data_IF_963135083594
#
_entry.id   IF_963135083594
#
_cell.length_a   1.000
_cell.length_b   1.000
_cell.length_c   1.000
_cell.angle_alpha   90.00
_cell.angle_beta   90.00
_cell.angle_gamma   90.00
#
_symmetry.space_group_name_H-M   'P 1'
#
loop_
_entity.id
_entity.type
_entity.pdbx_description
1 polymer ?
#
# COMPACT_ATOMS: atom_id res chain seq x y z
N UNK A 1 23.96 -15.55 20.36
CA UNK A 1 22.77 -14.15 19.87
C UNK A 1 23.80 -13.57 19.56
N UNK A 2 23.30 -13.38 18.14
CA UNK A 2 23.87 -12.43 17.19
C UNK A 2 23.64 -10.96 17.72
N UNK A 3 24.40 -10.18 17.87
CA UNK A 3 24.23 -8.73 18.21
C UNK A 3 24.19 -7.73 17.00
N UNK A 4 22.97 -6.95 16.79
CA UNK A 4 23.24 -6.15 15.22
C UNK A 4 22.73 -4.73 16.23
N UNK A 5 23.99 -3.93 16.23
CA UNK A 5 23.61 -2.39 16.86
C UNK A 5 23.42 -1.52 15.64
N UNK A 6 21.81 -0.93 15.85
CA UNK A 6 20.79 -0.29 14.84
C UNK A 6 21.75 1.30 14.84
N UNK A 7 21.41 1.69 16.42
CA UNK A 7 22.41 3.16 16.90
C UNK A 7 21.90 2.99 18.09
N UNK A 8 22.75 4.30 18.47
CA UNK A 8 22.97 3.98 20.31
C UNK A 8 21.73 4.05 20.60
N UNK A 9 21.22 3.15 21.56
CA UNK A 9 20.39 2.32 21.93
C UNK A 9 19.05 1.81 21.76
N UNK A 10 19.53 1.36 20.28
CA UNK A 10 18.74 0.45 19.38
C UNK A 10 19.09 -0.69 19.03
N UNK A 11 19.08 -1.91 19.53
CA UNK A 11 19.92 -3.50 19.38
C UNK A 11 18.60 -4.06 19.18
N UNK A 12 19.09 -5.04 18.29
CA UNK A 12 18.59 -6.37 17.76
C UNK A 12 19.33 -7.21 18.40
N UNK A 13 18.89 -8.19 19.76
CA UNK A 13 19.66 -8.97 20.47
C UNK A 13 19.92 -10.33 19.77
N UNK A 14 18.90 -11.03 19.03
CA UNK A 14 19.19 -11.93 18.23
C UNK A 14 18.63 -11.83 16.43
N UNK A 15 19.70 -11.67 15.91
CA UNK A 15 19.88 -10.95 14.40
C UNK A 15 19.59 -12.13 13.81
N UNK A 16 20.39 -13.05 13.99
CA UNK A 16 20.28 -14.62 13.36
C UNK A 16 18.72 -15.04 13.29
N UNK A 17 18.10 -15.20 14.35
CA UNK A 17 16.47 -15.41 14.59
C UNK A 17 15.82 -15.09 13.44
N UNK A 18 15.65 -12.90 13.97
CA UNK A 18 15.24 -12.31 12.84
C UNK A 18 15.37 -12.38 11.50
N UNK A 19 17.09 -12.77 11.05
CA UNK A 19 17.28 -12.73 9.52
C UNK A 19 16.17 -14.03 9.51
N UNK A 20 16.43 -15.12 9.59
CA UNK A 20 15.69 -16.43 9.22
C UNK A 20 14.31 -16.19 9.22
N UNK A 21 13.88 -15.59 10.03
CA UNK A 21 12.62 -15.40 10.28
C UNK A 21 11.76 -14.83 9.09
N UNK A 22 12.33 -13.47 9.01
CA UNK A 22 11.63 -12.65 8.39
C UNK A 22 12.36 -13.13 6.48
N UNK A 23 12.76 -13.53 6.50
CA UNK A 23 13.31 -14.31 5.07
C UNK A 23 12.62 -15.70 4.90
N UNK A 24 11.77 -16.42 5.77
CA UNK A 24 10.66 -17.28 5.66
C UNK A 24 9.64 -16.27 5.33
N UNK A 25 8.93 -15.23 5.91
CA UNK A 25 7.70 -14.39 6.26
C UNK A 25 7.74 -13.41 4.97
N UNK A 26 9.07 -13.24 4.28
CA UNK A 26 9.51 -12.75 2.85
C UNK A 26 9.00 -13.21 1.67
N UNK A 27 9.73 -14.96 2.21
CA UNK A 27 9.60 -15.53 0.97
C UNK A 27 11.26 -15.13 0.04
N UNK A 28 11.93 -14.09 0.29
CA UNK A 28 13.09 -13.35 0.14
C UNK A 28 14.25 -13.91 0.93
N UNK A 29 15.73 -14.70 -0.26
CA UNK A 29 16.56 -15.02 0.50
C UNK A 29 17.57 -13.59 0.93
N UNK A 30 17.55 -13.53 2.15
CA UNK A 30 17.89 -12.12 2.79
C UNK A 30 19.39 -12.46 3.12
N UNK A 31 21.00 -12.08 2.08
CA UNK A 31 22.13 -12.48 2.59
C UNK A 31 22.51 -12.30 4.42
N UNK A 32 22.45 -11.16 4.85
CA UNK A 32 22.77 -10.95 6.09
C UNK A 32 21.59 -9.56 6.38
N UNK A 33 21.50 -9.67 7.81
CA UNK A 33 20.98 -9.25 9.05
C UNK A 33 21.35 -7.57 8.72
N UNK A 34 22.66 -7.53 8.17
CA UNK A 34 23.19 -6.00 7.84
C UNK A 34 22.18 -5.02 7.07
N UNK A 35 21.35 -5.64 6.15
CA UNK A 35 20.07 -5.59 5.10
C UNK A 35 19.41 -4.76 5.24
N UNK A 36 19.01 -5.26 7.13
CA UNK A 36 18.02 -4.43 7.78
C UNK A 36 18.21 -3.37 8.39
N UNK A 37 19.86 -3.25 8.80
CA UNK A 37 20.40 -2.20 9.34
C UNK A 37 20.20 -0.99 8.28
N UNK A 38 21.32 -1.15 7.22
CA UNK A 38 21.16 -0.16 6.30
C UNK A 38 20.21 0.20 5.53
N UNK A 39 18.86 -0.46 5.68
CA UNK A 39 17.41 0.03 4.96
C UNK A 39 16.75 1.22 6.33
N UNK A 40 17.27 0.54 7.48
CA UNK A 40 16.75 1.37 8.46
C UNK A 40 17.06 2.90 8.63
N UNK A 41 18.54 2.67 8.98
CA UNK A 41 19.54 3.61 8.60
C UNK A 41 19.61 5.01 7.52
N UNK A 42 19.05 4.49 6.23
CA UNK A 42 19.67 5.58 5.13
C UNK A 42 18.01 5.84 4.32
N UNK A 43 16.65 5.10 4.84
CA UNK A 43 15.80 5.03 4.59
C UNK A 43 14.84 6.19 5.42
N UNK A 44 14.06 7.11 5.26
CA UNK A 44 13.37 7.54 6.20
C UNK A 44 11.72 7.27 6.69
N UNK A 45 11.42 7.81 7.77
CA UNK A 45 10.20 6.87 8.60
C UNK A 45 10.28 5.88 8.79
N UNK A 46 11.33 4.90 9.19
CA UNK A 46 11.72 3.53 9.37
C UNK A 46 11.33 3.17 10.87
N UNK A 47 11.06 4.08 11.82
CA UNK A 47 10.80 4.05 12.94
C UNK A 47 9.82 4.45 13.73
N UNK A 48 8.94 3.15 14.31
CA UNK A 48 7.68 3.63 14.75
C UNK A 48 7.32 3.35 16.16
N UNK A 49 7.12 4.10 17.38
CA UNK A 49 7.32 4.11 18.51
C UNK A 49 5.58 3.69 18.74
N UNK A 50 5.53 2.40 19.55
CA UNK A 50 4.09 2.28 20.12
C UNK A 50 3.86 2.05 21.15
N UNK A 51 2.79 2.57 21.98
CA UNK A 51 2.12 2.25 23.39
C UNK A 51 1.77 1.03 23.65
N UNK A 52 0.85 1.12 24.88
CA UNK A 52 0.16 0.07 25.44
C UNK A 52 -1.11 -0.15 24.54
N UNK A 53 -1.69 1.04 24.15
CA UNK A 53 -2.66 1.29 23.41
C UNK A 53 -2.60 0.83 21.59
N UNK A 54 -1.68 0.19 21.26
CA UNK A 54 -0.82 -0.06 19.85
C UNK A 54 -1.46 1.36 19.37
N UNK A 55 -1.39 2.88 19.89
CA UNK A 55 -0.85 4.32 19.68
C UNK A 55 0.56 4.34 18.48
N UNK A 56 0.51 4.71 18.03
CA UNK A 56 2.05 5.04 17.01
C UNK A 56 2.67 6.31 16.75
N UNK A 57 3.65 6.62 17.54
CA UNK A 57 4.25 8.16 17.32
C UNK A 57 5.71 7.80 16.38
N UNK A 58 6.39 9.32 16.01
CA UNK A 58 7.08 8.92 15.24
C UNK A 58 8.50 9.69 16.10
N UNK A 59 8.27 9.73 17.37
CA UNK A 59 9.05 10.18 18.28
C UNK A 59 9.22 9.69 18.98
N UNK A 60 10.02 9.21 20.44
CA UNK A 60 10.00 8.34 21.83
C UNK A 60 8.79 9.55 22.92
N UNK A 61 7.82 8.94 23.69
CA UNK A 61 7.57 9.46 24.49
C UNK A 61 7.17 8.47 25.85
N UNK A 62 6.95 9.19 27.06
CA UNK A 62 6.70 8.69 28.69
C UNK A 62 5.78 6.98 28.34
N UNK A 63 5.12 7.01 27.48
CA UNK A 63 4.17 5.76 27.37
C UNK A 63 4.79 5.17 26.60
N UNK A 64 5.50 5.24 25.36
CA UNK A 64 5.87 4.18 24.65
C UNK A 64 6.84 2.97 25.08
N UNK A 65 6.09 2.10 24.75
CA UNK A 65 6.62 0.55 25.76
C UNK A 65 7.47 -0.02 24.16
N UNK A 66 7.19 -0.33 23.00
CA UNK A 66 7.62 -0.75 21.87
C UNK A 66 8.38 0.34 21.00
N UNK A 67 9.50 -0.17 19.96
CA UNK A 67 9.95 0.27 19.01
C UNK A 67 9.71 -0.25 17.92
N UNK A 68 8.85 -0.64 16.90
CA UNK A 68 8.83 -1.26 15.76
C UNK A 68 9.37 -0.49 14.36
N UNK A 69 10.48 -1.31 14.36
CA UNK A 69 11.85 -0.88 13.31
C UNK A 69 11.41 -1.56 11.96
N UNK A 70 11.20 -0.72 10.87
CA UNK A 70 10.31 -1.12 9.31
C UNK A 70 11.75 -2.07 9.27
N UNK A 71 11.63 -3.05 8.44
CA UNK A 71 12.97 -4.11 8.37
C UNK A 71 12.77 -3.88 6.40
N UNK A 72 12.07 -3.31 5.64
CA UNK A 72 12.17 -3.06 4.56
C UNK A 72 11.72 -4.05 3.51
N UNK A 73 10.79 -5.48 4.15
CA UNK A 73 10.84 -6.39 3.51
C UNK A 73 9.29 -6.66 3.88
N UNK A 74 8.27 -6.96 2.86
CA UNK A 74 6.79 -7.15 2.81
C UNK A 74 7.02 -9.32 3.23
N UNK A 75 5.63 -9.25 3.77
CA UNK A 75 5.03 -10.79 3.58
C UNK A 75 4.62 -10.89 1.93
N UNK A 76 4.05 -12.51 2.02
CA UNK A 76 3.20 -12.83 0.84
C UNK A 76 1.78 -12.46 0.25
N UNK A 77 1.45 -11.03 1.55
CA UNK A 77 0.21 -10.16 1.19
C UNK A 77 0.49 -8.91 0.78
N UNK A 78 1.92 -8.67 1.10
CA UNK A 78 2.08 -7.06 0.77
C UNK A 78 2.17 -6.93 2.14
N UNK A 79 2.18 -7.36 3.06
CA UNK A 79 1.64 -6.60 4.31
C UNK A 79 3.47 -6.26 4.66
N UNK A 80 3.82 -5.26 5.42
CA UNK A 80 5.45 -4.71 6.16
C UNK A 80 5.69 -5.52 7.03
N UNK A 81 6.76 -6.32 7.08
CA UNK A 81 7.49 -7.14 8.12
C UNK A 81 7.76 -6.36 9.15
N UNK A 82 8.32 -5.59 10.52
CA UNK A 82 8.76 -5.15 11.72
C UNK A 82 8.84 -5.73 12.52
N UNK A 83 10.20 -5.64 12.97
CA UNK A 83 10.61 -5.78 13.82
C UNK A 83 10.73 -5.17 15.15
N UNK A 84 10.08 -5.84 16.49
CA UNK A 84 9.47 -5.12 17.64
C UNK A 84 10.79 -4.89 18.85
N UNK A 85 11.11 -3.67 19.35
CA UNK A 85 11.57 -3.76 20.07
C UNK A 85 11.40 -3.16 21.63
N UNK A 86 11.95 -4.07 22.91
CA UNK A 86 11.18 -3.21 24.04
C UNK A 86 11.96 -2.45 24.33
N UNK A 87 10.89 -1.25 24.88
CA UNK A 87 11.71 -0.14 25.84
C UNK A 87 12.01 -0.57 26.89
N UNK A 88 13.49 -0.57 27.81
CA UNK A 88 13.87 -0.25 28.92
C UNK A 88 14.47 0.90 29.42
N UNK A 89 14.01 1.47 29.74
CA UNK A 89 14.72 3.18 30.33
C UNK A 89 15.38 4.32 29.55
N UNK A 90 14.65 4.21 27.90
CA UNK A 90 14.94 4.85 26.85
C UNK A 90 16.24 3.66 25.60
N UNK A 91 16.79 2.73 26.06
CA UNK A 91 17.19 1.65 25.41
C UNK A 91 16.33 0.81 24.98
N UNK A 92 15.75 0.39 23.48
CA UNK A 92 15.33 -0.37 23.31
C UNK A 92 15.99 -1.61 22.12
N UNK A 93 15.46 -3.05 23.39
CA UNK A 93 16.09 -4.13 22.55
C UNK A 93 14.97 -5.58 22.51
N UNK A 94 15.53 -6.53 21.56
CA UNK A 94 14.47 -7.36 21.32
C UNK A 94 14.77 -7.89 20.01
N UNK A 95 14.08 -8.81 19.98
CA UNK A 95 14.14 -9.65 18.63
C UNK A 95 12.83 -9.94 18.23
N UNK A 96 11.70 -9.85 18.28
CA UNK A 96 10.49 -10.27 17.97
C UNK A 96 10.12 -9.72 16.49
N UNK A 97 9.60 -10.28 15.71
CA UNK A 97 9.28 -9.98 14.59
C UNK A 97 7.52 -10.21 14.02
N UNK A 98 7.23 -9.49 12.86
CA UNK A 98 6.07 -9.40 12.22
C UNK A 98 5.28 -8.24 11.57
N UNK A 99 4.32 -9.01 11.09
CA UNK A 99 3.46 -7.98 10.39
C UNK A 99 2.56 -7.21 11.64
N UNK A 100 2.29 -5.93 11.20
CA UNK A 100 1.25 -5.21 12.01
C UNK A 100 -0.08 -6.11 12.88
N UNK A 101 -0.75 -6.99 12.59
CA UNK A 101 -1.46 -8.06 13.31
C UNK A 101 -0.85 -8.74 14.28
N UNK A 102 0.21 -9.26 13.45
CA UNK A 102 0.74 -10.14 14.28
C UNK A 102 1.39 -9.36 15.56
N UNK A 103 2.24 -8.51 15.67
CA UNK A 103 2.66 -8.04 16.37
C UNK A 103 1.70 -7.41 17.84
N UNK A 104 0.28 -6.24 17.24
CA UNK A 104 -0.86 -6.31 17.74
C UNK A 104 -1.10 -7.24 18.50
N UNK A 105 -1.35 -8.47 18.04
CA UNK A 105 -2.08 -9.53 18.99
C UNK A 105 -1.36 -10.03 20.01
N UNK A 106 0.09 -9.92 19.84
CA UNK A 106 1.05 -9.45 21.37
C UNK A 106 0.58 -9.09 21.93
N UNK A 107 0.39 -7.58 21.60
CA UNK A 107 0.67 -6.89 22.31
C UNK A 107 -1.09 -6.70 23.38
N UNK A 108 -2.00 -7.50 22.71
CA UNK A 108 -3.47 -8.06 23.08
C UNK A 108 -3.17 -8.56 24.09
N UNK A 109 -2.48 -9.85 23.95
CA UNK A 109 -2.00 -10.70 24.72
C UNK A 109 -1.28 -10.39 26.62
N UNK A 110 -0.92 -9.38 26.16
CA UNK A 110 0.22 -8.47 27.48
C UNK A 110 -0.65 -7.52 27.41
N UNK A 111 -1.67 -6.73 27.14
CA UNK A 111 -2.36 -5.79 27.47
C UNK A 111 -4.07 -5.99 27.40
N UNK A 112 -4.78 -6.80 28.32
CA UNK A 112 -5.95 -7.13 27.61
C UNK A 112 -6.63 -5.90 28.02
N UNK A 113 -6.53 -5.48 28.98
CA UNK A 113 -7.19 -4.53 29.11
C UNK A 113 -7.48 -3.20 28.05
N UNK A 114 -6.38 -2.86 26.86
CA UNK A 114 -6.51 -2.06 25.85
C UNK A 114 -7.10 -2.25 24.94
N UNK A 115 -7.59 -3.99 25.23
CA UNK A 115 -8.18 -4.14 23.61
C UNK A 115 -8.98 -3.65 22.44
N UNK A 116 -9.71 -3.12 23.48
CA UNK A 116 -10.88 -2.32 22.32
C UNK A 116 -10.16 -1.00 21.17
N UNK A 117 -8.79 0.06 22.54
CA UNK A 117 -8.16 0.41 21.96
C UNK A 117 -7.31 -0.05 21.26
N UNK A 118 -6.39 -1.32 20.92
CA UNK A 118 -5.50 -1.74 20.33
C UNK A 118 -6.38 -1.87 18.77
N UNK A 119 -7.83 -2.27 18.85
CA UNK A 119 -8.22 -2.24 17.61
C UNK A 119 -8.92 -1.51 17.08
N UNK A 120 -9.22 -0.62 17.66
CA UNK A 120 -9.26 1.05 17.10
C UNK A 120 -8.12 1.65 16.70
N UNK A 121 -6.81 1.38 16.78
CA UNK A 121 -5.68 1.92 16.71
C UNK A 121 -4.95 1.77 15.63
N UNK A 122 -5.34 -0.16 15.62
CA UNK A 122 -4.48 -0.87 14.41
C UNK A 122 -5.08 -0.56 12.82
N UNK A 123 -6.60 0.33 13.04
CA UNK A 123 -7.06 0.33 11.51
C UNK A 123 -6.20 1.59 11.12
N UNK A 124 -5.99 2.46 11.73
CA UNK A 124 -5.60 3.68 11.53
C UNK A 124 -4.18 3.69 11.38
N UNK A 125 -3.35 3.06 12.01
CA UNK A 125 -1.85 2.33 11.85
C UNK A 125 -1.27 2.19 10.72
N UNK A 126 -1.56 1.50 9.50
CA UNK A 126 -1.55 1.25 8.52
C UNK A 126 -1.66 2.50 7.47
N UNK A 127 -2.51 3.31 7.53
CA UNK A 127 -3.05 4.44 7.07
C UNK A 127 -2.03 5.29 7.01
N UNK A 128 -1.61 5.37 8.42
CA UNK A 128 -0.13 6.43 8.93
C UNK A 128 0.88 5.71 8.27
N UNK A 129 1.08 4.23 8.97
CA UNK A 129 2.12 3.85 7.47
C UNK A 129 2.66 3.84 6.18
N UNK A 130 1.61 3.97 5.46
CA UNK A 130 1.49 4.66 3.89
C UNK A 130 1.57 5.75 3.98
N UNK A 131 1.53 6.37 4.69
CA UNK A 131 0.97 7.87 4.38
C UNK A 131 2.97 8.31 4.52
N UNK A 132 3.63 7.82 5.61
CA UNK A 132 4.43 8.19 6.14
C UNK A 132 5.65 7.44 5.06
N UNK A 133 5.44 6.54 4.62
CA UNK A 133 6.55 6.15 3.74
C UNK A 133 6.27 6.43 1.97
N UNK A 134 5.04 7.22 2.09
CA UNK A 134 5.39 7.44 0.35
C UNK A 134 6.31 8.72 -0.45
N UNK A 135 7.01 9.32 0.68
CA UNK A 135 8.07 10.00 0.02
C UNK A 135 9.37 9.40 0.29
N UNK A 136 9.21 8.03 0.29
CA UNK A 136 10.24 7.45 0.49
C UNK A 136 11.11 6.89 -1.11
N UNK A 137 12.65 7.00 -1.28
CA UNK A 137 13.33 6.72 -2.45
C UNK A 137 12.97 4.77 -2.70
N UNK A 138 13.32 4.36 -1.64
CA UNK A 138 13.10 2.74 -1.64
C UNK A 138 11.73 2.40 -0.41
N UNK A 139 10.45 2.44 -1.09
CA UNK A 139 9.44 2.09 -0.49
C UNK A 139 9.87 0.09 0.49
N UNK A 140 9.94 -0.69 -0.25
CA UNK A 140 10.30 -1.79 0.25
C UNK A 140 11.37 -2.51 -0.47
N UNK A 141 12.00 -3.53 -0.13
CA UNK A 141 13.20 -4.05 -0.78
C UNK A 141 12.51 -5.02 -1.48
N UNK A 142 12.42 -5.28 -2.42
CA UNK A 142 11.99 -6.40 -4.18
C UNK A 142 13.52 -7.34 -3.92
N UNK A 143 14.68 -6.53 -4.15
CA UNK A 143 15.67 -7.25 -4.59
C UNK A 143 17.07 -6.41 -4.00
N UNK A 144 17.88 -7.44 -2.95
CA UNK A 144 18.28 -7.01 -2.19
C UNK A 144 19.81 -6.49 -2.98
N UNK A 145 20.10 -6.84 -4.15
CA UNK A 145 21.33 -6.71 -4.80
C UNK A 145 21.16 -5.31 -5.41
N UNK A 146 19.76 -5.10 -5.83
CA UNK A 146 19.35 -3.51 -6.86
C UNK A 146 19.30 -2.73 -5.68
N UNK A 147 18.99 -2.69 -4.04
CA UNK A 147 18.87 -1.96 -2.74
C UNK A 147 20.30 -1.66 -2.56
N UNK A 148 21.35 -2.47 -2.67
CA UNK A 148 22.71 -1.72 -2.70
C UNK A 148 23.09 -1.50 -3.67
N UNK A 149 22.83 -1.50 -4.79
CA UNK A 149 23.39 -0.81 -5.66
C UNK A 149 23.10 0.96 -6.04
N UNK A 150 21.35 0.71 -5.37
CA UNK A 150 20.74 2.03 -5.35
C UNK A 150 21.46 3.20 -4.23
N UNK A 151 21.99 2.13 -2.80
CA UNK A 151 22.84 3.23 -2.24
C UNK A 151 24.03 3.74 -2.46
N UNK A 152 25.06 2.61 -3.74
CA UNK A 152 26.09 3.15 -3.66
C UNK A 152 25.98 4.12 -4.93
N UNK A 153 24.92 4.03 -5.63
CA UNK A 153 25.05 5.28 -7.14
C UNK A 153 24.22 6.12 -6.38
N UNK A 154 24.05 6.58 -4.80
CA UNK A 154 24.09 7.94 -4.49
C UNK A 154 25.37 8.38 -3.51
N UNK A 155 26.64 7.67 -3.20
CA UNK A 155 27.97 7.72 -2.55
C UNK A 155 28.46 7.43 -4.12
N UNK A 156 28.31 8.63 -4.70
CA UNK A 156 29.55 8.89 -5.62
C UNK A 156 30.70 8.53 -5.59
N UNK A 157 31.51 7.70 -6.52
CA UNK A 157 33.00 7.54 -6.75
C UNK A 157 33.45 6.98 -5.87
N UNK A 158 34.13 5.55 -5.95
CA UNK A 158 35.14 4.45 -5.22
C UNK A 158 34.14 3.73 -4.78
N UNK A 159 34.43 2.16 -5.07
CA UNK A 159 33.64 1.10 -4.70
C UNK A 159 33.46 0.06 -5.14
N UNK A 160 33.06 -0.21 -6.11
CA UNK A 160 32.44 -0.62 -7.24
C UNK A 160 32.95 -2.15 -7.59
N UNK A 161 33.92 -2.44 -7.17
CA UNK A 161 34.89 -3.98 -7.46
C UNK A 161 35.32 -4.36 -6.09
N UNK A 162 35.21 -3.43 -5.07
CA UNK A 162 35.39 -4.31 -4.06
C UNK A 162 34.32 -5.20 -3.22
N UNK A 163 33.60 -4.81 -3.18
CA UNK A 163 31.97 -5.46 -2.91
C UNK A 163 31.55 -6.81 -3.89
N UNK A 164 32.10 -6.43 -5.33
CA UNK A 164 31.89 -7.89 -6.07
C UNK A 164 33.05 -8.37 -5.99
N UNK A 165 34.39 -8.30 -6.24
CA UNK A 165 35.97 -9.45 -5.56
C UNK A 165 34.81 -9.91 -3.83
N UNK A 166 34.44 -9.72 -3.18
CA UNK A 166 34.17 -10.20 -1.92
C UNK A 166 32.73 -10.94 -1.87
N UNK A 167 32.18 -10.74 -2.94
CA UNK A 167 30.86 -11.94 -3.08
C UNK A 167 30.99 -12.83 -4.32
N UNK A 168 32.05 -12.75 -4.80
CA UNK A 168 32.75 -13.62 -5.43
C UNK A 168 33.40 -14.62 -4.76
N UNK A 169 32.59 -15.80 -4.24
CA UNK A 169 33.98 -16.92 -3.80
C UNK A 169 34.09 -17.51 -5.20
N UNK A 170 35.33 -17.09 -5.14
CA UNK A 170 36.19 -18.20 -6.37
C UNK A 170 36.80 -19.24 -5.28
N UNK A 171 36.65 -20.30 -5.04
CA UNK A 171 37.24 -21.15 -4.42
C UNK A 171 38.43 -21.51 -5.05
N UNK A 172 39.76 -21.04 -4.99
CA UNK A 172 40.93 -21.35 -5.18
C UNK A 172 41.24 -22.21 -4.11
N UNK A 173 40.93 -23.50 -4.49
CA UNK A 173 41.67 -24.68 -3.85
C UNK A 173 43.26 -24.92 -3.81
N UNK A 174 43.44 -23.87 -2.72
CA UNK A 174 44.77 -23.69 -2.01
C UNK A 174 45.24 -24.98 -1.49
N UNK A 175 45.54 -26.05 -2.42
CA UNK A 175 46.25 -27.37 -1.23
C UNK A 175 47.14 -26.52 -0.95
N UNK A 176 47.19 -26.26 0.51
CA UNK A 176 48.25 -25.61 1.43
C UNK A 176 48.62 -27.53 1.94
N UNK A 177 49.47 -28.12 1.66
CA UNK A 177 50.33 -29.02 1.91
C UNK A 177 51.33 -28.66 2.89
N UNK A 178 51.52 -28.87 4.61
CA UNK A 178 52.19 -28.26 4.94
C UNK A 178 53.34 -29.56 5.05
N UNK A 179 54.89 -29.14 4.97
CA UNK A 179 56.23 -29.84 5.63
C UNK A 179 56.93 -29.24 6.09
N UNK A 180 57.53 -29.57 7.38
CA UNK A 180 58.08 -29.32 8.09
C UNK A 180 59.67 -29.04 7.44
N UNK A 181 60.29 -28.17 8.26
CA UNK A 181 61.82 -27.57 7.36
C UNK A 181 62.99 -28.73 8.09
N UNK A 182 63.52 -29.40 7.05
CA UNK A 182 64.91 -29.99 7.60
C UNK A 182 66.08 -30.73 6.19
N UNK A 183 66.76 -29.14 5.59
CA UNK A 183 68.02 -29.67 5.31
C UNK A 183 68.52 -31.18 4.44
N UNK A 184 68.35 -30.92 3.19
CA UNK A 184 70.17 -31.23 2.48
C UNK A 184 69.63 -31.51 0.71
N UNK A 185 70.99 -30.44 1.03
CA UNK A 185 71.01 -30.41 -1.06
C UNK A 185 71.05 -31.73 -2.02
N UNK A 186 70.01 -31.71 -3.02
CA UNK A 186 69.87 -31.95 -4.68
C UNK A 186 69.77 -31.00 -5.69
N UNK A 187 70.88 -30.44 -6.57
CA UNK A 187 70.45 -29.55 -7.78
C UNK A 187 69.40 -29.93 -8.31
N UNK A 188 68.41 -28.76 -8.21
CA UNK A 188 67.41 -28.52 -9.29
C UNK A 188 67.80 -28.01 -11.02
N UNK A 189 67.67 -28.95 -11.52
CA UNK A 189 68.04 -28.59 -13.18
C UNK A 189 66.55 -28.14 -13.83
N UNK A 190 66.60 -26.80 -13.23
CA UNK A 190 65.07 -26.26 -14.20
C UNK A 190 64.99 -26.41 -15.74
N UNK A 191 63.65 -27.35 -16.57
CA UNK A 191 64.15 -27.08 -17.62
C UNK A 191 63.85 -25.43 -18.78
N UNK A 192 64.69 -25.08 -19.15
CA UNK A 192 64.53 -23.77 -19.64
C UNK A 192 63.85 -23.94 -21.05
N UNK A 193 62.82 -23.67 -21.57
CA UNK A 193 62.16 -23.67 -22.50
C UNK A 193 62.50 -21.83 -23.18
N UNK A 194 64.05 -21.69 -23.65
CA UNK A 194 64.63 -20.74 -23.86
C UNK A 194 63.80 -20.35 -25.72
N UNK A 195 62.26 -19.94 -25.35
CA UNK A 195 61.98 -19.31 -26.68
C UNK A 195 62.79 -18.33 -27.13
N UNK A 196 63.63 -18.41 -28.73
CA UNK A 196 64.17 -17.45 -29.35
C UNK A 196 63.29 -16.24 -29.11
N UNK A 197 64.67 -15.24 -29.65
CA UNK A 197 64.12 -13.77 -28.97
C UNK A 197 63.41 -13.55 -30.39
N UNK A 198 63.00 -14.22 -31.96
CA UNK A 198 61.95 -14.01 -32.26
C UNK A 198 60.49 -14.20 -32.03
N UNK A 199 60.89 -15.62 -32.02
CA UNK A 199 59.04 -16.03 -31.24
C UNK A 199 58.80 -15.15 -30.06
N UNK A 200 59.40 -14.87 -29.19
CA UNK A 200 59.35 -13.61 -27.86
C UNK A 200 58.82 -12.62 -28.57
N UNK A 201 59.48 -12.09 -29.80
CA UNK A 201 58.90 -11.04 -30.48
C UNK A 201 57.63 -11.01 -31.38
N UNK A 202 57.44 -12.09 -32.05
CA UNK A 202 56.13 -12.55 -32.46
C UNK A 202 54.77 -12.79 -30.96
N UNK A 203 55.57 -13.34 -30.25
CA UNK A 203 54.44 -13.89 -29.09
C UNK A 203 53.69 -12.16 -28.79
N UNK A 204 54.70 -11.37 -28.29
CA UNK A 204 54.36 -9.81 -28.25
C UNK A 204 53.57 -9.18 -28.69
N UNK A 205 54.10 -9.32 -30.43
CA UNK A 205 53.10 -8.81 -31.81
C UNK A 205 51.72 -9.19 -31.58
N UNK A 206 51.56 -10.47 -31.18
CA UNK A 206 49.99 -11.15 -31.41
C UNK A 206 49.39 -10.54 -30.27
N UNK A 207 50.19 -10.89 -29.03
CA UNK A 207 49.41 -10.60 -27.76
C UNK A 207 48.94 -8.91 -28.26
N UNK A 208 49.78 -7.84 -28.33
CA UNK A 208 49.32 -6.13 -28.65
C UNK A 208 48.16 -6.47 -30.13
N UNK A 209 48.31 -7.25 -30.84
CA UNK A 209 46.77 -7.16 -31.74
C UNK A 209 45.94 -7.75 -31.10
N UNK A 210 45.70 -8.61 -30.28
CA UNK A 210 45.03 -9.05 -29.87
C UNK A 210 44.32 -7.82 -28.66
N UNK A 211 45.03 -6.89 -28.03
CA UNK A 211 44.91 -6.21 -26.58
C UNK A 211 44.06 -4.53 -27.88
N UNK A 212 45.14 -4.59 -29.28
CA UNK A 212 43.95 -3.49 -29.72
C UNK A 212 42.60 -4.11 -30.35
N UNK A 213 42.76 -5.39 -30.93
CA UNK A 213 40.97 -5.76 -30.78
C UNK A 213 40.16 -5.59 -30.05
N UNK A 214 40.82 -6.23 -28.62
CA UNK A 214 39.74 -5.39 -27.60
C UNK A 214 39.37 -4.37 -27.14
N UNK A 215 40.69 -3.58 -27.53
CA UNK A 215 40.27 -1.79 -26.90
C UNK A 215 39.21 -1.55 -28.05
N UNK A 216 39.52 -1.77 -29.41
CA UNK A 216 38.06 -1.57 -30.30
C UNK A 216 36.85 -2.01 -29.96
N UNK A 217 36.87 -2.78 -29.64
CA UNK A 217 35.42 -3.76 -29.52
C UNK A 217 34.88 -2.85 -27.99
N UNK A 218 35.67 -2.84 -26.83
CA UNK A 218 35.28 -1.93 -26.09
C UNK A 218 34.79 -0.05 -26.36
N UNK A 219 35.74 0.15 -26.86
CA UNK A 219 35.02 1.34 -27.98
C UNK A 219 33.39 1.74 -28.30
N UNK A 220 33.30 0.43 -29.33
CA UNK A 220 32.18 0.13 -30.01
C UNK A 220 30.94 0.25 -28.80
N UNK A 221 31.04 -0.75 -28.01
CA UNK A 221 30.45 -0.84 -27.07
C UNK A 221 30.03 0.23 -25.83
N UNK A 222 31.43 1.08 -25.62
CA UNK A 222 30.69 2.08 -25.23
C UNK A 222 30.26 3.92 -26.10
N UNK A 223 30.55 3.29 -27.37
CA UNK A 223 29.62 4.50 -28.63
C UNK A 223 27.93 4.07 -28.06
N UNK A 224 27.77 2.62 -28.29
CA UNK A 224 26.34 2.10 -28.27
C UNK A 224 25.92 2.41 -27.05
N UNK A 225 26.29 2.25 -25.58
CA UNK A 225 25.80 2.77 -24.51
C UNK A 225 25.45 4.31 -24.52
N UNK A 226 26.44 4.92 -24.88
CA UNK A 226 26.16 6.27 -25.07
C UNK A 226 24.76 6.89 -25.96
N UNK A 227 24.79 5.97 -26.96
CA UNK A 227 23.61 6.24 -27.67
C UNK A 227 22.05 6.24 -27.05
N UNK A 228 22.34 5.00 -26.21
CA UNK A 228 21.15 4.51 -25.63
C UNK A 228 20.30 5.37 -24.79
N UNK A 229 21.38 6.05 -23.87
CA UNK A 229 21.63 6.50 -22.56
C UNK A 229 21.04 8.24 -23.13
N UNK A 230 21.21 8.63 -24.47
CA UNK A 230 21.02 9.89 -25.08
C UNK A 230 19.34 9.76 -25.64
N UNK A 231 19.28 8.32 -25.96
CA UNK A 231 17.52 7.94 -26.67
C UNK A 231 16.70 8.15 -25.26
N UNK A 232 17.15 7.11 -24.81
CA UNK A 232 16.47 6.79 -23.32
C UNK A 232 16.12 8.76 -22.76
N UNK A 233 17.02 9.39 -22.58
CA UNK A 233 17.07 10.73 -22.05
C UNK A 233 15.84 11.73 -22.80
N UNK A 234 15.96 11.93 -24.25
CA UNK A 234 15.18 12.14 -24.54
C UNK A 234 13.45 11.34 -24.20
N UNK A 235 13.66 10.54 -24.46
CA UNK A 235 11.94 9.90 -24.29
C UNK A 235 11.83 10.45 -23.07
N UNK A 236 12.70 9.89 -21.32
CA UNK A 236 12.00 10.60 -20.25
C UNK A 236 11.91 12.55 -20.59
N UNK A 237 11.98 12.77 -21.24
CA UNK A 237 11.95 14.38 -21.71
C UNK A 237 10.17 14.47 -21.96
N UNK A 238 10.40 13.50 -23.37
CA UNK A 238 8.98 13.75 -23.62
C UNK A 238 7.78 13.11 -22.63
N UNK A 239 7.99 12.16 -22.28
CA UNK A 239 7.24 11.52 -21.07
C UNK A 239 6.68 12.38 -20.11
N UNK A 240 7.65 13.31 -19.25
CA UNK A 240 7.76 14.30 -18.26
C UNK A 240 6.80 15.36 -18.72
N UNK A 241 6.98 15.82 -20.42
CA UNK A 241 6.22 16.61 -20.44
C UNK A 241 4.62 16.39 -20.91
N UNK A 242 4.17 15.10 -21.28
CA UNK A 242 3.08 14.65 -21.60
C UNK A 242 2.70 14.39 -20.05
N UNK A 243 3.05 13.92 -18.83
CA UNK A 243 2.68 14.03 -17.75
C UNK A 243 2.30 15.36 -16.98
N UNK A 244 3.12 16.57 -17.17
CA UNK A 244 2.62 17.94 -17.00
C UNK A 244 1.99 18.48 -17.35
N UNK A 245 1.53 17.69 -18.86
CA UNK A 245 0.17 18.04 -19.47
C UNK A 245 -1.17 17.67 -18.89
N UNK A 246 -0.66 16.47 -18.62
CA UNK A 246 -1.85 15.06 -17.97
C UNK A 246 -2.31 16.30 -16.59
N UNK A 247 -1.83 16.69 -16.01
CA UNK A 247 -1.25 17.13 -14.59
C UNK A 247 -1.88 18.74 -14.60
N UNK A 248 -1.96 19.42 -16.17
CA UNK A 248 -2.68 20.31 -15.88
C UNK A 248 -4.01 20.12 -16.47
N UNK A 249 -4.20 19.25 -17.29
CA UNK A 249 -5.64 18.81 -17.77
C UNK A 249 -6.58 18.28 -16.28
N UNK A 250 -5.91 17.81 -15.59
CA UNK A 250 -6.72 17.03 -14.04
C UNK A 250 -6.77 18.32 -13.50
N UNK A 251 -5.87 19.21 -13.25
CA UNK A 251 -6.15 20.73 -12.48
C UNK A 251 -7.23 21.13 -13.00
N UNK A 252 -7.32 21.46 -14.32
CA UNK A 252 -8.12 22.48 -15.16
C UNK A 252 -9.81 21.55 -14.59
N UNK A 253 -9.56 20.22 -14.64
CA UNK A 253 -11.05 19.44 -14.74
C UNK A 253 -11.43 19.50 -13.22
N UNK A 254 -10.51 19.46 -12.39
CA UNK A 254 -10.49 19.74 -10.90
C UNK A 254 -11.53 21.30 -10.59
N UNK A 255 -10.59 22.12 -11.03
CA UNK A 255 -10.82 23.45 -11.15
C UNK A 255 -12.37 23.67 -11.85
N UNK A 256 -13.15 23.21 -12.86
CA UNK A 256 -13.94 22.65 -13.66
C UNK A 256 -15.04 22.69 -12.89
N UNK A 257 -14.61 21.04 -12.38
CA UNK A 257 -15.82 20.58 -10.91
C UNK A 257 -16.18 21.57 -9.77
N UNK A 258 -14.59 21.89 -9.52
CA UNK A 258 -14.80 22.80 -8.66
C UNK A 258 -15.75 23.88 -9.14
N UNK A 259 -15.54 24.60 -9.81
CA UNK A 259 -16.50 25.76 -10.28
C UNK A 259 -17.99 24.98 -10.50
N UNK A 260 -18.20 24.10 -11.06
CA UNK A 260 -19.64 23.51 -11.15
C UNK A 260 -20.23 23.20 -9.75
N UNK A 261 -19.57 22.62 -8.96
CA UNK A 261 -20.03 22.65 -7.49
C UNK A 261 -20.01 23.87 -6.65
N UNK A 262 -19.21 25.05 -7.11
CA UNK A 262 -19.63 26.32 -6.43
C UNK A 262 -20.78 27.01 -7.46
N UNK A 263 -20.88 26.82 -8.50
CA UNK A 263 -22.34 27.11 -9.41
C UNK A 263 -23.43 26.52 -8.73
N UNK A 264 -23.10 25.42 -7.99
CA UNK A 264 -24.13 24.84 -7.55
C UNK A 264 -24.32 24.99 -5.47
N UNK A 265 -23.34 25.31 -5.69
CA UNK A 265 -23.31 26.03 -3.97
C UNK A 265 -23.73 27.37 -3.65
N UNK A 266 -23.93 27.87 -4.39
CA UNK A 266 -24.04 29.71 -4.88
C UNK A 266 -25.94 29.17 -4.89
N UNK A 267 -26.21 28.50 -5.43
CA UNK A 267 -27.60 28.22 -5.21
C UNK A 267 -28.21 27.98 -4.13
N UNK A 268 -27.25 27.00 -3.38
CA UNK A 268 -27.88 26.53 -2.01
C UNK A 268 -28.08 27.36 -1.00
N UNK A 269 -27.35 28.81 -0.76
CA UNK A 269 -27.69 29.49 0.41
C UNK A 269 -28.98 29.72 0.14
N UNK A 270 -29.99 29.84 -0.26
CA UNK A 270 -31.77 30.10 -0.17
C UNK A 270 -32.30 28.41 0.01
N UNK A 271 -31.91 27.59 0.99
CA UNK A 271 -32.49 26.81 2.57
C UNK A 271 -33.52 26.15 2.08
N UNK A 272 -33.54 25.16 1.66
CA UNK A 272 -34.37 23.90 2.04
C UNK A 272 -33.75 22.59 2.23
N UNK A 273 -32.87 22.38 3.83
CA UNK A 273 -32.43 21.06 3.73
C UNK A 273 -33.43 19.93 3.61
N UNK A 274 -32.57 18.58 3.44
CA UNK A 274 -33.98 17.44 3.02
C UNK A 274 -34.48 17.11 3.78
N UNK A 275 -34.27 17.16 5.30
CA UNK A 275 -35.56 17.15 6.34
C UNK A 275 -36.96 16.98 5.98
N UNK A 276 -37.01 19.21 5.71
CA UNK A 276 -37.79 19.59 5.07
C UNK A 276 -38.32 19.67 3.84
N UNK A 277 -37.88 18.62 2.82
CA UNK A 277 -38.46 18.30 1.95
C UNK A 277 -39.68 17.22 2.08
N UNK A 278 -39.81 16.68 3.68
CA UNK A 278 -40.33 15.50 3.43
C UNK A 278 -41.75 15.22 3.97
N UNK A 279 -42.07 16.42 4.51
CA UNK A 279 -43.42 17.24 5.22
C UNK A 279 -43.83 16.56 6.55
N UNK A 280 -44.65 16.85 7.37
CA UNK A 280 -44.74 16.50 8.69
C UNK A 280 -44.57 15.46 9.07
N UNK A 281 -44.33 14.11 8.54
CA UNK A 281 -44.20 12.88 8.99
C UNK A 281 -44.06 11.65 7.63
N UNK A 282 -43.43 12.38 6.84
CA UNK A 282 -42.66 11.62 5.96
C UNK A 282 -41.46 11.20 6.10
N UNK A 283 -41.29 9.44 5.61
CA UNK A 283 -40.17 9.15 5.55
C UNK A 283 -39.14 8.08 4.43
N UNK A 284 -38.08 8.61 4.60
CA UNK A 284 -37.53 7.46 3.47
C UNK A 284 -36.84 6.06 3.76
N UNK A 285 -37.59 5.12 2.94
CA UNK A 285 -37.25 3.57 3.50
C UNK A 285 -36.28 3.23 2.33
N UNK A 286 -35.53 2.21 3.26
CA UNK A 286 -33.99 2.15 2.50
C UNK A 286 -34.46 0.36 2.46
N UNK A 287 -34.90 -0.02 1.27
CA UNK A 287 -35.06 -1.73 1.32
C UNK A 287 -34.16 -2.30 0.52
N UNK A 288 -33.63 -3.61 1.23
CA UNK A 288 -32.40 -4.88 0.34
C UNK A 288 -31.20 -4.77 1.19
N UNK A 289 -30.55 -5.72 0.51
CA UNK A 289 -29.03 -5.69 1.21
C UNK A 289 -28.28 -4.70 1.00
N UNK A 290 -27.94 -4.63 1.94
CA UNK A 290 -26.92 -3.26 2.14
C UNK A 290 -25.14 -3.86 2.14
N UNK A 291 -24.09 -3.17 1.55
CA UNK A 291 -22.90 -3.39 1.94
C UNK A 291 -22.43 -2.13 2.68
N UNK A 292 -23.24 -1.53 3.25
CA UNK A 292 -23.08 0.23 4.21
C UNK A 292 -24.06 -0.65 5.51
N UNK A 293 -23.48 -0.36 6.48
CA UNK A 293 -23.99 -0.08 7.74
C UNK A 293 -25.02 1.54 8.09
N UNK A 294 -25.88 1.00 9.00
CA UNK A 294 -27.03 2.17 9.53
C UNK A 294 -26.15 3.69 9.06
N UNK A 295 -25.06 3.54 10.31
CA UNK A 295 -24.38 4.79 10.69
C UNK A 295 -23.64 5.47 9.88
N UNK A 296 -22.93 4.62 8.86
CA UNK A 296 -22.49 5.27 7.25
C UNK A 296 -23.53 5.66 6.48
N UNK A 297 -24.79 5.13 6.46
CA UNK A 297 -25.46 5.95 5.58
C UNK A 297 -26.46 6.53 6.13
N UNK A 298 -26.82 6.99 7.65
CA UNK A 298 -26.96 8.35 8.20
C UNK A 298 -25.95 9.42 8.00
N UNK A 299 -24.75 8.92 8.12
CA UNK A 299 -23.23 10.10 7.87
C UNK A 299 -23.44 10.67 6.88
N UNK A 300 -23.71 9.74 5.20
CA UNK A 300 -24.05 10.50 4.39
C UNK A 300 -25.41 11.43 3.88
N UNK A 301 -26.42 10.74 4.59
CA UNK A 301 -27.90 11.70 4.88
C UNK A 301 -27.57 12.77 5.40
N UNK A 302 -26.75 12.82 6.61
CA UNK A 302 -26.38 14.55 6.99
C UNK A 302 -26.11 15.80 6.23
N UNK A 303 -25.32 15.10 4.65
CA UNK A 303 -24.63 15.88 4.07
C UNK A 303 -25.91 16.32 3.56
N UNK A 304 -26.92 15.94 3.02
CA UNK A 304 -28.25 16.47 1.88
C UNK A 304 -29.50 17.07 3.07
N UNK A 305 -29.18 17.38 4.15
CA UNK A 305 -29.35 17.48 5.05
C UNK A 305 -30.84 16.73 5.47
N UNK A 306 -30.85 15.48 5.43
CA UNK A 306 -31.96 14.80 6.50
C UNK A 306 -31.10 14.38 7.07
N UNK A 307 -32.16 14.32 7.99
CA UNK A 307 -31.71 13.38 10.28
C UNK A 307 -31.97 12.18 10.08
N UNK A 308 -31.74 11.27 10.90
CA UNK A 308 -31.60 9.84 11.28
C UNK A 308 -33.15 9.66 11.55
N UNK A 309 -34.25 9.95 11.83
CA UNK A 309 -35.17 9.93 12.08
C UNK A 309 -36.20 9.52 10.76
N UNK A 310 -35.89 10.68 9.89
CA UNK A 310 -36.08 10.87 8.42
C UNK A 310 -36.06 8.85 7.57
N UNK A 311 -34.78 8.26 7.89
CA UNK A 311 -34.81 6.92 7.65
C UNK A 311 -35.54 6.08 8.39
N UNK A 312 -35.90 4.71 7.64
CA UNK A 312 -35.99 3.35 8.01
C UNK A 312 -35.50 2.37 7.38
N UNK A 313 -34.74 1.37 7.74
CA UNK A 313 -33.67 0.98 6.88
C UNK A 313 -33.93 -0.80 7.12
N UNK A 314 -34.65 -1.58 6.24
CA UNK A 314 -35.02 -2.74 6.01
C UNK A 314 -34.02 -4.16 5.34
N UNK A 315 -32.66 -3.81 6.24
CA UNK A 315 -31.74 -4.46 5.37
C UNK A 315 -31.69 -6.21 5.32
N UNK A 316 -32.64 -6.56 6.17
CA UNK A 316 -32.83 -7.87 6.60
C UNK A 316 -33.39 -8.68 5.18
N UNK A 317 -32.55 -9.55 4.77
CA UNK A 317 -33.32 -10.52 3.57
C UNK A 317 -35.11 -11.00 3.97
N UNK A 318 -34.92 -11.64 5.35
CA UNK A 318 -35.84 -12.25 5.21
C UNK A 318 -37.15 -11.53 5.77
N UNK A 319 -37.02 -10.24 6.00
CA UNK A 319 -38.24 -9.24 6.60
C UNK A 319 -38.90 -8.86 5.79
N UNK A 320 -37.70 -8.52 3.79
CA UNK A 320 -38.51 -7.84 3.24
C UNK A 320 -39.81 -7.99 2.17
N UNK A 321 -39.86 -9.44 2.61
CA UNK A 321 -40.71 -10.11 1.77
C UNK A 321 -42.28 -9.83 2.44
N UNK A 322 -41.85 -9.72 3.93
CA UNK A 322 -43.70 -9.23 4.14
C UNK A 322 -43.51 -7.89 4.33
N UNK A 323 -42.59 -6.70 3.95
CA UNK A 323 -43.20 -5.35 3.96
C UNK A 323 -43.60 -4.85 2.98
N UNK A 324 -43.36 -5.33 1.81
CA UNK A 324 -44.33 -4.98 0.84
C UNK A 324 -45.88 -4.94 1.24
N UNK A 325 -46.55 -5.79 1.27
CA UNK A 325 -47.84 -5.90 1.62
C UNK A 325 -48.36 -4.24 2.91
N UNK A 326 -47.15 -3.73 3.51
CA UNK A 326 -47.50 -2.70 4.31
C UNK A 326 -47.21 -1.16 3.77
N UNK A 327 -46.67 -1.21 2.84
CA UNK A 327 -46.05 -0.07 2.11
C UNK A 327 -46.95 0.33 0.67
N UNK A 328 -47.98 -0.64 0.36
CA UNK A 328 -49.54 -0.10 -0.63
C UNK A 328 -50.41 0.61 0.36
N UNK A 329 -50.21 1.15 1.70
CA UNK A 329 -51.62 1.15 2.93
C UNK A 329 -50.80 2.25 4.20
N UNK A 330 -49.54 2.96 4.05
CA UNK A 330 -48.93 3.87 4.78
C UNK A 330 -48.88 4.92 3.80
N UNK A 331 -49.30 6.44 3.72
CA UNK A 331 -49.04 7.37 3.61
C UNK A 331 -47.78 8.02 4.65
N UNK A 332 -46.95 7.25 5.33
CA UNK A 332 -45.90 7.35 5.82
C UNK A 332 -44.36 7.53 5.05
N UNK A 333 -44.85 7.24 3.76
CA UNK A 333 -43.30 6.94 3.23
C UNK A 333 -43.49 8.07 1.86
N UNK A 334 -42.42 8.49 1.90
CA UNK A 334 -42.45 9.63 0.25
C UNK A 334 -41.44 9.00 -0.42
N UNK A 335 -40.36 8.63 -0.11
CA UNK A 335 -39.28 8.08 -1.12
C UNK A 335 -38.85 6.51 -0.46
N UNK A 336 -38.60 5.63 -1.34
CA UNK A 336 -38.08 4.00 -1.43
C UNK A 336 -36.76 3.95 -2.29
N UNK A 337 -35.86 3.74 -1.33
CA UNK A 337 -34.17 3.36 -2.06
C UNK A 337 -34.20 1.81 -2.16
N UNK A 338 -33.50 1.26 -3.16
CA UNK A 338 -33.85 -0.19 -3.51
C UNK A 338 -32.51 -0.30 -3.51
N UNK A 339 -32.27 -1.63 -2.88
CA UNK A 339 -30.77 -2.43 -3.23
C UNK A 339 -31.77 -3.58 -3.30
N UNK A 340 -30.26 -4.52 -3.42
CA UNK A 340 -30.71 -6.21 -3.81
C UNK A 340 -32.11 -6.95 -3.07
N UNK A 341 -33.36 -6.81 -3.93
CA UNK A 341 -34.48 -7.29 -3.48
C UNK A 341 -34.34 -8.85 -3.70
N UNK A 342 -35.18 -9.70 -3.10
CA UNK A 342 -35.82 -11.08 -3.31
C UNK A 342 -36.74 -11.15 -4.94
N UNK A 343 -36.38 -11.74 -5.31
CA UNK A 343 -36.94 -11.69 -7.12
C UNK A 343 -38.36 -12.50 -6.99
N UNK A 344 -39.07 -12.71 -5.89
CA UNK A 344 -40.65 -13.03 -6.05
C UNK A 344 -41.23 -12.51 -4.23
N UNK A 345 -41.96 -11.65 -4.25
CA UNK A 345 -42.74 -11.10 -3.08
C UNK A 345 -44.09 -11.54 -3.35
N UNK A 346 -44.36 -11.96 -2.18
CA UNK A 346 -45.61 -12.66 -1.50
C UNK A 346 -47.02 -11.20 -1.90
N UNK A 347 -47.76 -11.50 -2.51
CA UNK A 347 -48.59 -10.80 -2.19
C UNK A 347 -49.13 -10.20 -3.89
N UNK A 348 -48.20 -10.02 -4.84
CA UNK A 348 -48.43 -9.14 -5.80
C UNK A 348 -48.66 -10.05 -6.65
N UNK A 349 -50.31 -10.00 -6.99
CA UNK A 349 -50.72 -11.87 -8.39
C UNK A 349 -50.63 -10.33 -9.39
N UNK A 350 -50.51 -9.38 -9.91
CA UNK A 350 -50.38 -8.70 -11.14
C UNK A 350 -48.79 -8.09 -11.53
N UNK A 351 -47.70 -8.07 -10.50
CA UNK A 351 -46.56 -7.64 -10.85
C UNK A 351 -45.54 -8.25 -10.58
N UNK A 352 -44.57 -8.05 -11.48
CA UNK A 352 -43.07 -8.60 -11.51
C UNK A 352 -42.15 -8.29 -10.60
N UNK A 353 -42.30 -7.25 -9.92
CA UNK A 353 -41.26 -6.74 -9.37
C UNK A 353 -41.95 -5.60 -8.04
N UNK A 354 -41.88 -5.22 -6.93
CA UNK A 354 -42.19 -4.44 -6.14
C UNK A 354 -41.64 -2.83 -6.53
N UNK A 355 -40.55 -2.78 -7.16
CA UNK A 355 -39.71 -1.83 -8.10
C UNK A 355 -40.93 -0.75 -9.12
N UNK A 356 -41.31 -2.26 -9.90
CA UNK A 356 -42.25 -2.26 -10.98
C UNK A 356 -43.42 -1.78 -10.67
N UNK A 357 -44.09 -2.24 -9.41
CA UNK A 357 -45.33 -1.67 -8.85
C UNK A 357 -45.40 0.15 -7.95
N UNK A 358 -44.16 0.46 -7.85
CA UNK A 358 -44.19 2.02 -7.57
C UNK A 358 -44.04 2.83 -8.06
N UNK A 359 -43.19 2.43 -9.71
CA UNK A 359 -43.00 3.17 -11.16
C UNK A 359 -44.33 3.43 -11.59
N UNK A 360 -45.39 2.71 -11.56
CA UNK A 360 -46.69 2.41 -12.19
C UNK A 360 -47.90 3.53 -11.41
N UNK A 361 -48.05 3.48 -10.03
CA UNK A 361 -49.12 3.87 -9.13
C UNK A 361 -48.94 4.91 -8.83
N UNK A 362 -49.74 6.08 -9.17
CA UNK A 362 -49.58 7.41 -8.71
C UNK A 362 -49.98 7.22 -7.14
N UNK A 363 -50.21 7.13 -6.78
CA UNK A 363 -50.70 6.85 -5.35
C UNK A 363 -49.60 5.88 -4.43
N UNK A 364 -48.31 5.71 -5.10
CA UNK A 364 -47.09 5.10 -4.31
C UNK A 364 -45.50 6.22 -4.57
N UNK A 365 -45.33 5.40 -3.32
CA UNK A 365 -43.90 6.54 -3.08
C UNK A 365 -43.13 6.68 -4.13
N UNK A 366 -42.04 7.90 -4.29
CA UNK A 366 -41.26 7.78 -5.19
C UNK A 366 -40.07 6.71 -5.34
N UNK A 367 -39.58 5.94 -6.69
CA UNK A 367 -39.03 4.65 -6.39
C UNK A 367 -37.70 4.60 -7.18
N UNK A 368 -36.30 4.44 -5.92
CA UNK A 368 -34.70 4.91 -6.40
C UNK A 368 -34.25 3.68 -6.40
N UNK A 369 -33.80 3.19 -7.80
CA UNK A 369 -32.48 2.18 -8.16
C UNK A 369 -30.70 2.57 -7.35
N UNK A 370 -30.65 2.16 -6.37
CA UNK A 370 -29.08 2.12 -5.76
C UNK A 370 -28.49 1.28 -6.30
N UNK A 371 -28.16 1.48 -7.46
CA UNK A 371 -26.93 0.77 -8.15
C UNK A 371 -25.39 1.12 -8.31
N UNK A 372 -24.98 0.20 -8.21
CA UNK A 372 -23.09 0.16 -8.35
C UNK A 372 -22.44 0.54 -9.49
N UNK A 373 -21.55 0.68 -10.04
CA UNK A 373 -20.76 1.71 -11.19
C UNK A 373 -20.85 0.07 -12.36
N UNK A 374 -21.00 -1.11 -11.50
CA UNK A 374 -20.93 -2.25 -12.63
C UNK A 374 -22.68 -2.23 -13.21
N UNK A 375 -23.26 -2.17 -12.31
CA UNK A 375 -24.90 -1.94 -13.10
C UNK A 375 -25.72 -2.55 -11.85
N UNK A 376 -24.94 -3.36 -11.37
CA UNK A 376 -25.98 -4.43 -9.75
C UNK A 376 -26.84 -3.63 -9.04
N UNK A 377 -27.91 -3.59 -8.63
CA UNK A 377 -28.65 -3.43 -7.57
C UNK A 377 -28.27 -3.44 -6.03
N UNK A 378 -27.15 -2.66 -5.71
CA UNK A 378 -26.26 -2.92 -4.32
C UNK A 378 -26.28 -1.36 -3.71
N UNK A 379 -26.36 -1.23 -2.56
CA UNK A 379 -26.10 0.11 -1.86
C UNK A 379 -24.85 0.36 -1.53
N UNK A 380 -24.41 1.10 -2.37
CA UNK A 380 -23.04 1.17 -2.10
C UNK A 380 -23.14 3.24 -1.42
N UNK A 381 -21.85 3.32 -1.22
CA UNK A 381 -21.09 5.07 -0.76
C UNK A 381 -22.01 5.36 -2.45
N UNK A 382 -21.11 5.45 -3.23
CA UNK A 382 -21.68 6.24 -4.28
C UNK A 382 -22.73 6.04 -5.29
N UNK A 383 -23.47 4.81 -4.76
CA UNK A 383 -25.20 4.71 -4.74
C UNK A 383 -26.11 5.29 -4.53
N UNK A 384 -25.70 5.20 -2.93
CA UNK A 384 -26.58 5.98 -2.15
C UNK A 384 -26.61 7.60 -2.22
N UNK A 385 -25.13 7.61 -2.79
CA UNK A 385 -25.64 9.56 -2.94
C UNK A 385 -25.89 9.89 -3.56
N UNK A 386 -26.07 9.22 -5.21
CA UNK A 386 -26.96 9.40 -6.37
C UNK A 386 -28.32 9.21 -6.22
N UNK A 387 -29.02 8.23 -5.41
CA UNK A 387 -30.23 7.80 -5.06
C UNK A 387 -30.31 9.55 -3.98
N UNK A 388 -29.88 9.95 -2.86
CA UNK A 388 -30.38 10.50 -2.04
C UNK A 388 -30.52 12.00 -3.14
N UNK A 389 -29.69 12.13 -3.87
CA UNK A 389 -29.83 13.41 -4.88
C UNK A 389 -31.48 13.05 -6.03
N UNK A 390 -31.60 12.09 -6.19
CA UNK A 390 -32.26 12.21 -6.88
C UNK A 390 -33.92 12.38 -6.44
N UNK A 391 -34.19 11.53 -5.00
CA UNK A 391 -34.61 11.80 -3.91
C UNK A 391 -34.78 13.28 -4.05
N UNK A 392 -33.96 14.10 -3.61
CA UNK A 392 -33.83 15.48 -2.91
C UNK A 392 -34.59 16.15 -4.67
N UNK A 393 -33.85 16.06 -5.52
CA UNK A 393 -34.50 16.98 -6.87
C UNK A 393 -36.27 16.84 -6.99
N UNK A 394 -36.26 14.76 -6.71
CA UNK A 394 -38.24 14.84 -7.24
C UNK A 394 -38.89 15.74 -5.89
N UNK A 395 -38.22 15.28 -4.45
CA UNK A 395 -39.17 15.97 -3.93
C UNK A 395 -39.26 17.47 -3.85
N UNK A 396 -38.43 18.37 -4.20
CA UNK A 396 -38.08 19.64 -4.74
C UNK A 396 -39.26 20.01 -5.76
N UNK A 397 -39.46 19.14 -6.99
CA UNK A 397 -40.19 19.27 -7.91
C UNK A 397 -41.77 19.09 -7.86
N UNK A 398 -41.66 18.35 -6.84
CA UNK A 398 -43.20 17.74 -6.60
C UNK A 398 -43.83 19.14 -5.39
N UNK A 399 -42.65 19.73 -4.48
CA UNK A 399 -43.29 21.02 -3.85
C UNK A 399 -43.57 22.46 -4.31
N UNK A 400 -42.91 22.34 -5.62
CA UNK A 400 -43.10 23.17 -6.75
C UNK A 400 -44.75 23.38 -7.51
N UNK A 401 -44.70 22.51 -7.94
CA UNK A 401 -46.23 22.47 -8.20
C UNK A 401 -46.81 22.35 -6.92
#
# INVERSE_FOLDING_TARGET
MSELVIENGVVIDDAEAVLEGISKLSGKNISSAETFKKFITNEKATKFYIDSKCTCKMQPDRDTVYLWLDSGFVDYYGNPIMISLLNSYGEYRGHYFGSFHTLSNAIRGFFPRNIKDINRNLGGLRNKYEYKIADRKVKHIEDENEFFLSLCNEEESFGTMSFVLENIKVDFAEEEQKIEDEITEEEVIEPAYDMNFREKEITIGLLLETIDGIQDYIDELFEEIEKFNSEDKVRMAELEAKNEEYKAALVRMRNFVEDESAQEDETEEQGIGGHSLLGRNGKILVLGASALDQNTMNGIAKLYGFHKKDFEYETDYTKVVNFAGRISNSERYVAIIFGACPHKVAGLVDWSSIIEKCRQCEDMPCAFDARSHSGELKVTKESFKTALWNVCNELKLKKVC
#
